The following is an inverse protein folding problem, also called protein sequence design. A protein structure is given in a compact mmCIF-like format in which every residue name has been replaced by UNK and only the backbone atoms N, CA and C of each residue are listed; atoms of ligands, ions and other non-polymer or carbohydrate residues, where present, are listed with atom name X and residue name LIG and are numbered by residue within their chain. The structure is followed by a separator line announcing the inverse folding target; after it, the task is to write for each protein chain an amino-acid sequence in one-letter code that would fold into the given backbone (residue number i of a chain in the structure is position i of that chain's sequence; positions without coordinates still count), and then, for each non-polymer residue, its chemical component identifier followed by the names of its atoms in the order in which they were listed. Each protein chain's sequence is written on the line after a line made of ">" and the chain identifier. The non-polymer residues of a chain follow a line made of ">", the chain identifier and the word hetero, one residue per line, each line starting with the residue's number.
data_IF_215007849025
#
_entry.id   IF_215007849025
#
_cell.length_a   1.000
_cell.length_b   1.000
_cell.length_c   1.000
_cell.angle_alpha   90.00
_cell.angle_beta   90.00
_cell.angle_gamma   90.00
#
_symmetry.space_group_name_H-M   'P 1'
#
loop_
_entity.id
_entity.type
_entity.pdbx_description
1 polymer ?
#
# COMPACT_ATOMS: atom_id res chain seq x y z
N UNK A 1 5.46 -19.08 20.93
CA UNK A 1 6.01 -17.66 20.81
C UNK A 1 5.11 -16.81 20.53
N UNK A 2 4.52 -15.99 21.76
CA UNK A 2 3.75 -14.80 21.18
C UNK A 2 5.07 -13.48 20.74
N UNK A 3 4.43 -12.32 19.81
CA UNK A 3 4.75 -11.56 19.53
C UNK A 3 5.50 -10.38 20.35
N UNK A 4 6.52 -10.23 20.92
CA UNK A 4 6.93 -8.97 21.48
C UNK A 4 6.24 -7.92 21.22
N UNK A 5 5.47 -7.14 21.71
CA UNK A 5 5.04 -5.81 21.34
C UNK A 5 5.83 -4.87 22.19
N UNK A 6 6.69 -4.37 20.92
CA UNK A 6 7.52 -3.36 21.52
C UNK A 6 6.50 -1.93 21.70
N UNK A 7 6.23 -1.75 23.24
CA UNK A 7 5.91 -0.85 23.55
C UNK A 7 7.35 0.02 23.89
N UNK A 8 7.45 0.90 22.40
CA UNK A 8 8.60 2.13 22.76
C UNK A 8 8.44 2.78 24.38
N UNK A 9 9.12 2.86 25.12
CA UNK A 9 8.94 3.08 26.53
C UNK A 9 9.02 4.61 26.52
N UNK A 10 8.69 5.57 26.37
CA UNK A 10 9.29 7.04 26.78
C UNK A 10 10.50 6.93 28.11
N UNK A 11 11.46 7.26 27.31
CA UNK A 11 12.62 6.97 28.76
C UNK A 11 13.28 8.73 28.74
N UNK A 12 12.09 8.93 29.45
CA UNK A 12 13.17 10.50 29.92
C UNK A 12 14.02 10.01 31.00
N UNK A 13 15.42 10.52 30.66
CA UNK A 13 16.47 10.81 31.54
C UNK A 13 17.54 11.49 30.88
N UNK A 14 17.90 12.76 31.58
CA UNK A 14 19.32 13.66 31.78
C UNK A 14 20.30 13.13 31.57
N UNK A 15 21.30 12.52 30.50
CA UNK A 15 22.51 12.44 30.63
C UNK A 15 23.77 12.82 29.59
N UNK A 16 24.81 13.89 29.89
CA UNK A 16 25.21 14.37 28.52
C UNK A 16 26.38 13.64 27.76
N UNK A 17 26.09 13.67 26.43
CA UNK A 17 26.95 12.91 25.08
C UNK A 17 26.27 12.47 24.02
N UNK A 18 25.28 12.52 24.20
CA UNK A 18 23.97 11.45 22.80
C UNK A 18 22.95 13.07 22.52
N UNK A 19 23.73 13.86 22.57
CA UNK A 19 22.40 14.79 21.95
C UNK A 19 22.78 15.08 20.49
N UNK A 20 23.59 14.78 20.17
CA UNK A 20 24.08 14.98 18.51
C UNK A 20 24.00 13.25 17.18
N UNK A 21 23.42 12.69 17.65
CA UNK A 21 23.07 11.03 17.50
C UNK A 21 21.73 10.68 17.77
N UNK A 22 21.30 10.39 16.23
CA UNK A 22 20.06 9.27 16.31
C UNK A 22 19.95 8.30 15.86
N UNK A 23 19.15 7.05 16.29
CA UNK A 23 19.04 6.02 15.57
C UNK A 23 18.03 5.71 14.87
N UNK A 24 18.30 5.11 13.69
CA UNK A 24 16.42 4.70 12.90
C UNK A 24 16.90 3.22 12.01
N UNK A 25 15.89 3.02 11.76
CA UNK A 25 15.90 1.66 10.88
C UNK A 25 16.41 1.63 9.58
N UNK A 26 17.15 0.89 8.85
CA UNK A 26 17.71 1.22 7.81
C UNK A 26 16.53 1.40 6.54
N UNK A 27 15.30 0.79 6.96
CA UNK A 27 14.60 1.04 5.69
C UNK A 27 13.81 2.25 5.72
N UNK A 28 13.47 2.70 6.80
CA UNK A 28 13.25 4.47 6.65
C UNK A 28 14.44 5.27 6.28
N UNK A 29 15.76 5.14 6.63
CA UNK A 29 16.94 6.19 5.78
C UNK A 29 16.73 5.71 4.64
N UNK A 30 16.88 4.74 4.22
CA UNK A 30 17.01 4.00 2.87
C UNK A 30 15.74 4.96 2.04
N UNK A 31 14.20 4.82 2.28
CA UNK A 31 13.53 5.69 1.60
C UNK A 31 13.67 7.00 2.09
N UNK A 32 13.98 7.84 3.07
CA UNK A 32 13.97 9.00 3.13
C UNK A 32 15.33 9.57 2.27
N UNK A 33 16.09 9.44 2.28
CA UNK A 33 17.25 9.28 1.14
C UNK A 33 16.87 9.07 -0.19
N UNK A 34 15.99 7.74 -0.72
CA UNK A 34 15.70 7.85 -2.12
C UNK A 34 14.72 7.91 -2.63
N UNK A 35 13.28 8.34 -2.17
CA UNK A 35 12.69 8.18 -2.79
C UNK A 35 12.06 10.07 -2.37
N UNK A 36 12.34 10.59 -1.16
CA UNK A 36 12.32 11.62 -0.63
C UNK A 36 13.36 12.51 0.00
N UNK A 37 14.56 13.06 -0.96
CA UNK A 37 15.37 13.78 -0.61
C UNK A 37 15.36 15.02 0.01
N UNK A 38 14.19 15.57 -0.76
CA UNK A 38 14.51 16.90 -0.84
C UNK A 38 13.47 17.11 0.54
N UNK A 39 13.14 16.12 1.40
CA UNK A 39 12.60 16.70 3.17
C UNK A 39 13.32 16.75 3.42
N UNK A 40 14.81 15.28 3.50
CA UNK A 40 16.43 15.91 4.19
C UNK A 40 16.77 17.31 3.81
N UNK A 41 17.12 17.42 2.29
CA UNK A 41 17.74 18.55 1.91
C UNK A 41 17.07 19.92 2.43
N UNK A 42 15.46 20.22 2.63
CA UNK A 42 14.82 21.28 3.39
C UNK A 42 15.31 21.65 5.32
N UNK A 43 15.20 19.70 5.54
CA UNK A 43 15.90 20.27 7.18
C UNK A 43 17.25 20.35 7.49
N UNK A 44 17.95 20.09 6.33
CA UNK A 44 19.78 20.36 6.44
C UNK A 44 19.97 22.24 6.42
N UNK A 45 18.82 22.64 5.63
CA UNK A 45 19.61 24.14 4.92
C UNK A 45 18.75 24.61 6.37
N UNK A 46 17.41 24.53 6.59
CA UNK A 46 16.32 25.17 7.71
C UNK A 46 17.51 24.59 9.13
N UNK A 47 17.66 23.88 9.66
CA UNK A 47 18.46 23.74 10.90
C UNK A 47 20.24 24.14 10.50
N UNK A 48 20.64 24.10 9.21
CA UNK A 48 22.33 24.50 9.29
C UNK A 48 22.80 23.51 9.95
N UNK A 49 22.53 21.96 9.40
CA UNK A 49 23.18 20.66 10.06
C UNK A 49 23.89 19.72 8.83
N UNK A 50 24.69 19.23 8.93
CA UNK A 50 24.86 18.01 8.04
C UNK A 50 24.89 16.88 9.06
N UNK A 51 24.16 15.88 8.15
CA UNK A 51 23.67 14.39 8.98
C UNK A 51 24.22 13.39 8.35
N UNK A 52 25.17 12.38 9.06
CA UNK A 52 26.22 11.29 8.31
C UNK A 52 25.94 10.34 9.15
N UNK A 53 25.90 9.31 8.40
CA UNK A 53 26.21 8.11 9.20
C UNK A 53 27.62 7.68 9.57
N UNK A 54 27.02 7.43 10.97
CA UNK A 54 28.13 7.20 12.09
C UNK A 54 28.43 5.63 12.56
N UNK A 55 27.14 4.94 12.24
CA UNK A 55 27.28 3.74 12.70
C UNK A 55 26.09 2.70 11.62
N UNK A 56 26.58 1.13 11.01
CA UNK A 56 25.41 0.43 10.74
C UNK A 56 25.49 -0.66 11.06
N UNK A 57 24.50 -1.57 10.99
CA UNK A 57 24.16 -2.70 11.29
C UNK A 57 23.42 -3.61 10.31
N UNK A 58 22.35 -4.51 10.13
CA UNK A 58 21.48 -5.23 9.84
C UNK A 58 20.54 -4.57 9.27
N UNK A 59 19.96 -4.08 10.86
CA UNK A 59 18.72 -3.33 10.38
C UNK A 59 18.49 -2.03 10.79
N UNK A 60 19.51 -1.16 11.39
CA UNK A 60 19.45 0.11 11.53
C UNK A 60 21.01 0.82 11.54
N UNK A 61 20.79 2.43 11.11
CA UNK A 61 21.90 3.23 11.03
C UNK A 61 22.18 4.46 12.28
N UNK A 62 22.93 4.52 12.41
CA UNK A 62 23.17 5.50 13.63
C UNK A 62 23.35 6.80 13.11
N UNK A 63 23.03 8.02 12.92
CA UNK A 63 22.97 9.20 12.49
C UNK A 63 23.67 9.84 13.39
N UNK A 64 24.64 11.04 13.00
CA UNK A 64 25.59 12.06 13.63
C UNK A 64 25.21 13.09 13.11
N UNK A 65 24.75 13.95 13.33
CA UNK A 65 24.51 15.49 13.38
C UNK A 65 25.74 16.15 13.53
N UNK A 66 26.36 17.27 12.62
CA UNK A 66 27.51 17.92 12.58
C UNK A 66 27.34 19.60 12.47
N UNK A 67 27.25 20.38 13.47
CA UNK A 67 27.47 21.87 13.05
C UNK A 67 28.79 22.80 12.42
N UNK A 68 28.12 23.60 11.08
CA UNK A 68 29.76 24.13 10.60
C UNK A 68 30.10 24.91 11.93
N UNK A 69 31.48 24.77 12.56
CA UNK A 69 31.82 25.81 12.82
C UNK A 69 31.79 27.25 12.34
N UNK A 70 32.02 28.36 12.83
CA UNK A 70 31.37 28.48 14.68
C UNK A 70 29.50 28.86 15.06
N UNK A 71 29.07 27.39 14.71
CA UNK A 71 27.76 27.13 15.49
C UNK A 71 27.54 27.53 16.83
N UNK A 72 26.50 28.44 17.39
CA UNK A 72 26.06 28.16 18.62
C UNK A 72 26.12 26.98 19.09
N UNK A 73 26.26 26.54 20.19
CA UNK A 73 26.23 24.72 20.66
C UNK A 73 25.14 24.38 21.34
N UNK A 74 23.69 25.39 21.24
CA UNK A 74 22.56 25.01 21.26
C UNK A 74 22.09 24.58 20.22
N UNK A 75 21.66 24.82 18.72
CA UNK A 75 21.49 24.42 17.37
C UNK A 75 21.45 22.79 17.17
N UNK A 76 22.23 21.32 18.10
CA UNK A 76 21.85 20.12 17.89
C UNK A 76 20.75 19.61 18.04
N UNK A 77 19.90 19.99 19.45
CA UNK A 77 18.82 19.93 19.65
C UNK A 77 17.72 20.18 19.18
N UNK A 78 17.34 21.06 18.30
CA UNK A 78 16.03 21.76 17.55
C UNK A 78 16.45 20.78 16.22
N UNK A 79 17.84 21.06 15.57
CA UNK A 79 17.98 19.43 14.45
C UNK A 79 17.94 18.52 14.75
N UNK A 80 17.75 17.62 15.80
CA UNK A 80 17.63 16.51 16.17
C UNK A 80 16.25 16.00 16.52
N UNK A 81 15.61 17.34 17.32
CA UNK A 81 14.05 17.25 17.13
C UNK A 81 13.24 16.74 16.35
N UNK A 82 13.65 17.69 14.72
CA UNK A 82 13.20 18.00 13.53
C UNK A 82 13.63 16.75 12.91
N UNK A 83 14.80 16.21 12.83
CA UNK A 83 15.14 15.21 12.47
C UNK A 83 14.05 13.69 12.68
N UNK A 84 13.93 13.64 13.93
CA UNK A 84 13.10 12.35 14.70
C UNK A 84 11.52 12.74 14.28
N UNK A 85 11.25 13.93 13.92
CA UNK A 85 9.62 14.09 13.90
C UNK A 85 9.65 13.66 12.26
N UNK A 86 10.49 14.34 11.56
CA UNK A 86 10.73 13.57 10.00
C UNK A 86 10.80 11.97 9.65
N UNK A 87 11.90 11.75 10.48
CA UNK A 87 11.53 9.59 10.38
C UNK A 87 10.75 9.09 11.34
N UNK A 88 9.48 9.66 11.79
CA UNK A 88 8.64 9.17 12.51
C UNK A 88 7.46 9.58 11.41
N UNK A 89 6.86 10.58 10.93
CA UNK A 89 6.38 11.15 9.77
C UNK A 89 6.79 10.07 8.67
N UNK A 90 7.90 9.22 8.15
CA UNK A 90 8.58 9.30 7.08
C UNK A 90 8.17 7.37 7.17
N UNK A 91 8.18 6.51 8.93
CA UNK A 91 6.91 5.71 8.82
C UNK A 91 6.36 5.10 8.81
N UNK A 92 5.26 6.02 9.24
CA UNK A 92 3.74 6.24 9.02
C UNK A 92 3.93 6.29 7.24
N UNK A 93 4.30 6.79 6.64
CA UNK A 93 4.19 7.16 4.89
C UNK A 93 4.73 5.60 4.02
N UNK A 94 5.38 4.82 5.27
CA UNK A 94 6.06 3.42 4.44
C UNK A 94 4.92 2.25 5.50
N UNK A 95 4.23 2.85 6.13
CA UNK A 95 3.69 1.27 6.76
C UNK A 95 2.47 1.28 5.62
N UNK A 96 1.40 1.54 5.33
CA UNK A 96 0.53 1.68 4.20
C UNK A 96 1.18 0.86 3.10
N UNK A 97 2.37 0.82 2.36
CA UNK A 97 2.85 -0.16 1.66
C UNK A 97 2.79 -1.89 2.29
N UNK A 98 2.96 -2.05 3.23
CA UNK A 98 2.93 -2.95 3.89
C UNK A 98 2.04 -3.72 4.70
N UNK A 99 0.61 -2.60 4.59
CA UNK A 99 -0.52 -3.47 5.75
C UNK A 99 -1.44 -3.89 4.21
N UNK A 100 -1.82 -4.82 4.62
CA UNK A 100 -2.67 -5.77 3.91
C UNK A 100 -4.12 -5.54 3.91
N UNK A 101 -4.92 -4.88 2.74
CA UNK A 101 -6.19 -4.20 2.70
C UNK A 101 -6.96 -5.22 2.63
N UNK A 102 -6.97 -6.80 2.85
CA UNK A 102 -8.13 -7.40 3.18
C UNK A 102 -8.01 -7.78 4.48
N UNK A 103 -7.01 -7.94 5.40
CA UNK A 103 -6.78 -8.08 6.96
C UNK A 103 -6.55 -7.24 7.88
N UNK A 104 -6.20 -5.89 7.03
CA UNK A 104 -5.70 -4.57 7.98
C UNK A 104 -4.82 -5.07 8.26
N UNK A 105 -4.02 -6.15 8.49
CA UNK A 105 -2.81 -6.12 9.43
C UNK A 105 -1.09 -6.50 8.45
N UNK A 106 -0.50 -6.48 8.84
CA UNK A 106 0.85 -6.58 7.93
C UNK A 106 0.96 -7.60 7.12
N UNK A 107 1.42 -7.55 5.37
CA UNK A 107 1.26 -8.30 4.75
C UNK A 107 2.17 -9.48 5.14
N UNK A 108 1.42 -10.87 5.29
CA UNK A 108 2.01 -11.82 5.82
C UNK A 108 2.00 -12.89 4.39
N UNK A 109 3.63 -13.18 4.00
CA UNK A 109 3.92 -14.34 2.26
C UNK A 109 3.18 -12.64 1.02
N UNK A 110 3.66 -12.06 0.84
CA UNK A 110 3.15 -11.11 -0.35
C UNK A 110 2.72 -12.02 -1.41
N UNK A 111 1.63 -11.44 -1.73
CA UNK A 111 1.42 -11.61 -3.57
C UNK A 111 1.03 -10.44 -4.26
N UNK A 112 1.39 -10.03 -5.28
CA UNK A 112 1.45 -9.32 -6.01
C UNK A 112 0.48 -9.22 -7.51
N UNK A 113 -0.73 -9.30 -7.68
CA UNK A 113 -1.50 -9.15 -8.77
C UNK A 113 -0.89 -8.49 -10.10
N UNK A 114 -0.39 -9.30 -10.67
CA UNK A 114 0.12 -9.40 -12.57
C UNK A 114 -0.74 -7.97 -13.01
N UNK A 115 -1.58 -7.75 -13.12
CA UNK A 115 -2.30 -6.92 -14.06
C UNK A 115 -2.98 -5.70 -13.13
N UNK A 116 -2.48 -5.97 -12.67
CA UNK A 116 -2.82 -4.62 -11.43
C UNK A 116 -1.70 -3.89 -10.41
N UNK A 117 -0.79 -4.83 -10.16
CA UNK A 117 0.34 -4.49 -8.95
C UNK A 117 0.08 -4.37 -7.89
N UNK A 118 -1.32 -4.77 -7.48
CA UNK A 118 -1.53 -4.56 -5.66
C UNK A 118 -1.46 -5.59 -5.14
N UNK A 119 -0.73 -5.33 -3.71
CA UNK A 119 -0.14 -6.10 -2.72
C UNK A 119 -1.15 -6.81 -2.02
N UNK A 120 -1.21 -7.96 -1.28
CA UNK A 120 -2.05 -8.89 -0.22
C UNK A 120 -1.00 -9.31 0.44
N UNK A 121 -1.64 -10.41 1.73
CA UNK A 121 -1.12 -11.30 2.33
C UNK A 121 -2.02 -12.81 1.04
N UNK A 122 -0.75 -13.22 0.66
CA UNK A 122 -0.94 -14.81 -0.13
C UNK A 122 -3.05 -15.46 0.15
N UNK A 123 -2.63 -15.62 1.72
CA UNK A 123 -3.75 -16.17 2.32
C UNK A 123 -5.28 -15.63 1.66
N UNK A 124 -4.67 -14.10 2.21
CA UNK A 124 -6.17 -13.13 1.76
C UNK A 124 -6.96 -13.05 0.06
N UNK A 125 -5.66 -12.89 -0.17
CA UNK A 125 -6.05 -13.09 -2.18
C UNK A 125 -6.36 -14.17 -2.90
N UNK A 126 -5.97 -15.42 -2.25
CA UNK A 126 -6.57 -16.13 -2.16
C UNK A 126 -7.83 -16.70 -2.23
N UNK A 127 -8.23 -16.19 -0.81
CA UNK A 127 -10.25 -16.26 -0.42
C UNK A 127 -10.62 -15.70 -0.78
N UNK A 128 -9.95 -13.95 -1.13
CA UNK A 128 -10.95 -13.22 -1.81
C UNK A 128 -10.78 -13.39 -3.60
N UNK A 129 -10.41 -13.92 -4.07
CA UNK A 129 -10.52 -14.15 -5.45
C UNK A 129 -10.91 -15.61 -5.47
N UNK A 130 -11.68 -16.70 -4.16
CA UNK A 130 -12.01 -17.73 -4.24
C UNK A 130 -13.81 -17.02 -4.44
N UNK A 131 -14.69 -16.26 -3.93
CA UNK A 131 -15.80 -15.15 -3.93
C UNK A 131 -15.57 -14.45 -5.08
N UNK A 132 -14.93 -13.75 -5.53
CA UNK A 132 -14.63 -12.93 -7.10
C UNK A 132 -13.13 -13.08 -7.59
N UNK A 133 -13.39 -13.53 -8.75
CA UNK A 133 -12.17 -13.62 -9.37
C UNK A 133 -11.59 -12.07 -10.40
N UNK A 134 -11.96 -10.90 -9.02
CA UNK A 134 -11.49 -9.52 -9.46
C UNK A 134 -10.45 -9.31 -7.98
N UNK A 135 -9.43 -8.27 -8.58
CA UNK A 135 -8.89 -7.45 -7.61
C UNK A 135 -9.75 -6.46 -6.54
N UNK A 136 -9.85 -6.90 -5.24
CA UNK A 136 -10.55 -6.22 -4.11
C UNK A 136 -10.42 -4.83 -4.52
N UNK A 137 -8.94 -4.32 -4.67
CA UNK A 137 -8.35 -2.74 -4.60
C UNK A 137 -9.07 -1.92 -5.66
N UNK A 138 -8.79 -2.87 -6.86
CA UNK A 138 -9.58 -2.05 -8.23
C UNK A 138 -10.41 -2.55 -9.26
N UNK A 139 -11.37 -3.75 -8.63
CA UNK A 139 -12.00 -4.68 -9.71
C UNK A 139 -11.84 -5.37 -10.94
N UNK A 140 -10.33 -5.20 -11.45
CA UNK A 140 -9.78 -5.60 -12.24
C UNK A 140 -9.52 -7.73 -12.45
N UNK A 141 -10.05 -7.86 -13.36
CA UNK A 141 -10.56 -9.41 -13.39
C UNK A 141 -9.41 -10.12 -13.80
N UNK A 142 -8.86 -11.30 -12.88
CA UNK A 142 -8.20 -12.50 -13.32
C UNK A 142 -9.13 -13.96 -13.32
N UNK A 143 -9.77 -13.74 -14.18
CA UNK A 143 -9.98 -15.35 -14.98
C UNK A 143 -11.59 -14.85 -16.07
N UNK A 144 -12.38 -15.79 -15.87
CA UNK A 144 -13.33 -15.50 -16.90
C UNK A 144 -14.70 -15.18 -15.64
N UNK A 145 -15.44 -14.41 -16.13
CA UNK A 145 -16.81 -13.75 -15.22
C UNK A 145 -17.49 -14.56 -15.87
N UNK A 146 -18.23 -15.17 -14.34
CA UNK A 146 -19.60 -16.20 -14.70
C UNK A 146 -20.29 -15.60 -13.60
N UNK A 147 -21.31 -15.79 -14.08
CA UNK A 147 -23.14 -15.49 -12.84
C UNK A 147 -23.51 -16.19 -12.83
N UNK A 148 -24.36 -16.20 -11.59
CA UNK A 148 -24.71 -17.55 -11.38
C UNK A 148 -26.22 -18.05 -12.21
N UNK A 149 -26.06 -17.76 -13.25
CA UNK A 149 -27.45 -18.12 -14.33
C UNK A 149 -27.62 -19.21 -14.46
N UNK A 150 -29.18 -19.73 -14.00
CA UNK A 150 -29.18 -21.40 -13.84
C UNK A 150 -29.47 -22.18 -15.40
N UNK A 151 -28.58 -23.36 -14.59
CA UNK A 151 -28.06 -24.12 -15.89
C UNK A 151 -28.96 -24.65 -16.92
N UNK A 152 -30.35 -24.95 -16.55
CA UNK A 152 -31.59 -25.30 -17.18
C UNK A 152 -32.35 -23.78 -18.36
N UNK A 153 -31.70 -22.98 -18.17
CA UNK A 153 -31.61 -21.30 -18.94
C UNK A 153 -31.80 -21.97 -20.62
N UNK A 154 -32.09 -21.32 -21.00
CA UNK A 154 -32.26 -21.15 -22.91
C UNK A 154 -32.48 -20.41 -23.38
N UNK A 155 -31.64 -20.15 -24.28
CA UNK A 155 -31.36 -18.80 -25.32
C UNK A 155 -31.33 -19.18 -26.53
N UNK A 156 -33.08 -18.82 -27.15
CA UNK A 156 -33.13 -19.36 -28.64
C UNK A 156 -33.16 -17.76 -29.35
N UNK A 157 -33.10 -17.68 -30.42
CA UNK A 157 -32.41 -16.87 -31.59
C UNK A 157 -33.07 -17.25 -32.81
N UNK A 158 -33.84 -16.15 -33.03
CA UNK A 158 -34.65 -16.06 -34.65
C UNK A 158 -34.23 -15.06 -35.47
N UNK A 159 -34.98 -14.92 -36.30
CA UNK A 159 -34.25 -13.46 -36.77
C UNK A 159 -36.08 -13.41 -37.83
N UNK A 160 -36.61 -12.41 -38.07
CA UNK A 160 -37.59 -11.96 -38.74
C UNK A 160 -37.36 -10.71 -39.47
N UNK A 161 -37.46 -10.69 -40.37
CA UNK A 161 -37.55 -9.50 -41.55
C UNK A 161 -38.98 -8.39 -42.10
N UNK A 162 -39.50 -9.34 -41.20
CA UNK A 162 -41.15 -8.45 -41.32
C UNK A 162 -41.52 -7.47 -40.10
N UNK A 163 -40.16 -7.68 -39.61
CA UNK A 163 -40.18 -7.02 -37.69
C UNK A 163 -39.64 -5.80 -37.72
N UNK A 164 -40.00 -4.55 -37.94
CA UNK A 164 -38.64 -3.65 -38.39
C UNK A 164 -39.08 -2.63 -36.53
N UNK A 165 -37.78 -2.27 -36.65
CA UNK A 165 -37.52 -1.04 -34.85
C UNK A 165 -37.47 -0.12 -35.60
N UNK A 166 -38.13 0.73 -34.46
CA UNK A 166 -37.83 2.08 -34.77
C UNK A 166 -37.01 2.97 -35.53
N UNK A 167 -36.27 3.18 -36.07
CA UNK A 167 -34.92 3.77 -36.13
C UNK A 167 -33.85 3.09 -36.99
N UNK A 168 -34.54 1.46 -37.77
CA UNK A 168 -33.28 0.94 -38.15
C UNK A 168 -34.81 -0.21 -39.02
N UNK A 169 -35.75 0.53 -39.65
CA UNK A 169 -36.54 -0.06 -40.28
C UNK A 169 -36.56 -0.86 -41.94
N UNK A 170 -35.15 -0.57 -42.10
CA UNK A 170 -34.39 -1.25 -43.37
C UNK A 170 -33.87 -2.51 -43.14
N UNK A 171 -33.59 -2.86 -41.74
CA UNK A 171 -33.35 -4.17 -41.59
C UNK A 171 -34.23 -5.02 -40.72
N UNK A 172 -34.26 -6.53 -40.57
CA UNK A 172 -34.94 -6.89 -40.22
C UNK A 172 -34.78 -7.01 -38.76
N UNK A 173 -35.41 -7.84 -37.65
CA UNK A 173 -35.02 -8.01 -36.46
C UNK A 173 -34.78 -9.09 -35.66
N UNK A 174 -33.65 -9.20 -34.83
CA UNK A 174 -32.70 -10.58 -34.19
C UNK A 174 -34.01 -10.59 -32.98
N UNK A 175 -34.33 -11.74 -32.89
CA UNK A 175 -35.38 -12.02 -31.46
C UNK A 175 -34.82 -12.57 -30.61
N UNK A 176 -34.05 -12.77 -29.69
CA UNK A 176 -33.79 -12.96 -28.12
C UNK A 176 -34.43 -13.57 -27.26
N UNK A 177 -35.03 -14.74 -27.50
CA UNK A 177 -35.80 -15.03 -26.34
C UNK A 177 -34.98 -16.03 -25.07
N UNK A 178 -35.49 -15.52 -24.07
CA UNK A 178 -35.08 -15.90 -22.93
C UNK A 178 -36.10 -17.08 -22.09
N UNK A 179 -36.24 -18.79 -22.03
CA UNK A 179 -36.36 -19.34 -21.39
C UNK A 179 -35.99 -20.30 -20.10
N UNK A 180 -36.39 -19.63 -18.80
CA UNK A 180 -35.98 -20.12 -17.56
C UNK A 180 -37.19 -20.88 -16.54
N UNK A 181 -37.09 -22.30 -17.03
CA UNK A 181 -37.53 -22.77 -16.27
C UNK A 181 -37.80 -22.50 -14.36
N UNK A 182 -38.58 -23.09 -13.64
CA UNK A 182 -38.53 -22.89 -12.58
C UNK A 182 -37.61 -24.01 -11.87
N UNK A 183 -37.17 -23.48 -10.61
CA UNK A 183 -36.24 -24.53 -9.93
C UNK A 183 -35.81 -24.02 -8.49
N UNK A 184 -34.35 -24.46 -7.72
CA UNK A 184 -34.37 -24.78 -6.41
C UNK A 184 -33.13 -23.56 -6.50
N UNK A 185 -32.63 -22.63 -5.89
CA UNK A 185 -31.24 -22.06 -5.27
C UNK A 185 -30.65 -22.78 -5.21
N UNK A 186 -29.02 -22.62 -5.44
CA UNK A 186 -28.21 -23.52 -5.21
C UNK A 186 -27.38 -23.20 -4.18
#
# INVERSE_FOLDING_TARGET
>A
PPPVSFVLSRMAACGGAAKNKVTVSKRVWDFLTKESPAKLARLTEETQVSILVDGETSDIYVLQLCAPPPAPPGRLCPARQALKALLEETEKEEEPERQCPICLGEIQKMKTLEKCRHSFCEACITRALQVKTACPMCGRFYGRLVGNQPPNGRMLVSRDASLLLPGYEKFGTIIIQYVFPPGVQG
#
